data_IF_255040088367
#
_entry.id   IF_255040088367
#
_cell.length_a   1.000
_cell.length_b   1.000
_cell.length_c   1.000
_cell.angle_alpha   90.00
_cell.angle_beta   90.00
_cell.angle_gamma   90.00
#
_symmetry.space_group_name_H-M   'P 1'
#
loop_
_entity.id
_entity.type
_entity.pdbx_description
1 polymer ?
#
# COMPACT_ATOMS: atom_id res chain seq x y z
N UNK A 1 -68.90 -0.22 -27.12
CA UNK A 1 -68.18 1.54 -26.38
C UNK A 1 -66.33 1.37 -26.65
N UNK A 2 -66.07 2.26 -27.80
CA UNK A 2 -65.00 3.53 -27.67
C UNK A 2 -64.49 2.97 -26.66
N UNK A 3 -62.93 2.70 -26.72
CA UNK A 3 -61.88 3.72 -27.13
C UNK A 3 -61.32 4.54 -26.12
N UNK A 4 -59.83 4.68 -25.96
CA UNK A 4 -59.21 5.27 -26.96
C UNK A 4 -57.54 4.86 -26.54
N UNK A 5 -56.63 4.98 -27.95
CA UNK A 5 -55.57 4.61 -27.97
C UNK A 5 -54.93 5.72 -28.91
N UNK A 6 -53.72 6.57 -28.96
CA UNK A 6 -52.97 7.42 -29.71
C UNK A 6 -51.73 6.55 -29.92
N UNK A 7 -51.03 6.62 -31.14
CA UNK A 7 -50.49 7.37 -31.68
C UNK A 7 -49.20 8.79 -31.20
N UNK A 8 -47.78 8.39 -31.76
CA UNK A 8 -47.27 7.83 -33.21
C UNK A 8 -46.01 7.79 -32.99
N UNK A 9 -44.96 7.00 -33.40
CA UNK A 9 -44.64 7.22 -35.02
C UNK A 9 -43.76 5.92 -35.16
N UNK A 10 -42.94 5.54 -36.74
CA UNK A 10 -43.04 6.24 -37.83
C UNK A 10 -41.12 6.98 -38.07
N UNK A 11 -40.42 7.18 -38.44
CA UNK A 11 -40.24 6.28 -40.02
C UNK A 11 -38.67 6.22 -40.13
N UNK A 12 -38.09 5.23 -40.61
CA UNK A 12 -38.07 4.31 -41.57
C UNK A 12 -36.54 3.71 -41.64
N UNK A 13 -36.56 2.33 -41.72
CA UNK A 13 -36.01 1.82 -43.06
C UNK A 13 -35.31 2.28 -44.66
N UNK A 14 -34.62 1.80 -45.40
CA UNK A 14 -33.41 0.62 -45.44
C UNK A 14 -32.61 0.61 -46.57
N UNK A 15 -31.44 0.04 -46.25
CA UNK A 15 -31.07 -0.93 -47.28
C UNK A 15 -30.02 -2.13 -47.32
N UNK A 16 -29.57 -3.10 -48.23
CA UNK A 16 -28.27 -3.95 -47.70
C UNK A 16 -28.37 -4.39 -49.33
N UNK A 17 -26.76 -3.82 -50.24
CA UNK A 17 -26.44 -4.56 -51.31
C UNK A 17 -25.20 -4.77 -51.08
N UNK A 18 -24.37 -5.41 -51.97
CA UNK A 18 -23.13 -5.80 -51.86
C UNK A 18 -22.29 -5.96 -53.30
N UNK A 19 -20.44 -5.82 -52.89
CA UNK A 19 -19.55 -6.10 -53.50
C UNK A 19 -19.38 -5.76 -55.21
N UNK A 20 -18.46 -5.34 -55.71
CA UNK A 20 -17.50 -5.44 -56.39
C UNK A 20 -16.16 -5.65 -55.61
N UNK A 21 -15.47 -6.50 -55.78
CA UNK A 21 -14.00 -6.44 -55.76
C UNK A 21 -12.99 -6.45 -56.58
N UNK A 22 -11.72 -5.23 -56.75
CA UNK A 22 -10.95 -5.33 -57.91
C UNK A 22 -10.07 -3.96 -57.39
N UNK A 23 -9.26 -3.69 -57.46
CA UNK A 23 -8.24 -2.57 -57.58
C UNK A 23 -6.73 -2.61 -56.52
N UNK A 24 -5.29 -2.34 -57.20
CA UNK A 24 -4.49 -2.75 -56.22
C UNK A 24 -3.57 -1.37 -56.31
N UNK A 25 -3.27 -0.79 -55.40
CA UNK A 25 -1.82 0.17 -56.07
C UNK A 25 -1.47 0.24 -54.48
N UNK A 26 -0.41 0.68 -54.29
CA UNK A 26 0.93 1.61 -53.50
C UNK A 26 0.90 1.00 -52.08
N UNK A 27 1.96 0.65 -51.58
CA UNK A 27 3.03 -0.37 -50.60
C UNK A 27 3.27 1.46 -49.84
N UNK A 28 2.73 1.87 -49.10
CA UNK A 28 3.58 3.54 -48.61
C UNK A 28 4.54 3.66 -47.43
N UNK A 29 5.81 3.50 -47.65
CA UNK A 29 6.70 3.45 -46.72
C UNK A 29 6.50 4.22 -45.40
N UNK A 30 5.93 4.03 -44.56
CA UNK A 30 6.03 5.13 -42.79
C UNK A 30 7.43 4.66 -42.57
N UNK A 31 8.23 5.93 -42.81
CA UNK A 31 9.48 5.76 -41.97
C UNK A 31 9.04 6.62 -41.11
N UNK A 32 9.81 5.43 -40.06
CA UNK A 32 9.71 5.72 -38.15
C UNK A 32 10.58 6.35 -38.23
N UNK A 33 10.40 8.14 -37.74
CA UNK A 33 11.02 8.99 -37.20
C UNK A 33 11.32 8.50 -35.41
N UNK A 34 12.10 7.71 -35.14
CA UNK A 34 12.16 7.55 -33.83
C UNK A 34 12.53 9.08 -33.37
N UNK A 35 11.36 9.00 -32.09
CA UNK A 35 11.97 10.63 -31.65
C UNK A 35 13.21 10.32 -30.68
N UNK A 36 14.09 11.78 -30.67
CA UNK A 36 15.63 11.63 -29.90
C UNK A 36 15.23 11.51 -28.53
N UNK A 37 15.88 11.08 -27.84
CA UNK A 37 16.33 10.32 -26.59
C UNK A 37 15.66 11.20 -25.09
N UNK A 38 16.46 12.47 -26.16
CA UNK A 38 15.98 13.81 -25.74
C UNK A 38 14.23 14.36 -25.10
N UNK A 39 13.75 14.16 -26.37
CA UNK A 39 12.22 14.32 -26.23
C UNK A 39 11.42 12.90 -25.52
N UNK A 40 11.70 11.68 -25.45
CA UNK A 40 11.15 10.88 -24.27
C UNK A 40 11.50 10.88 -23.09
N UNK A 41 12.80 10.79 -22.91
CA UNK A 41 12.87 11.61 -21.03
C UNK A 41 12.67 12.34 -20.95
N UNK A 42 11.86 13.92 -21.49
CA UNK A 42 11.08 14.83 -21.27
C UNK A 42 9.64 15.02 -21.21
N UNK A 43 9.37 13.84 -21.83
CA UNK A 43 7.72 13.58 -21.78
C UNK A 43 7.56 12.55 -20.48
N UNK A 44 8.70 11.74 -20.35
CA UNK A 44 8.57 10.36 -18.99
C UNK A 44 8.59 12.02 -17.91
N UNK A 45 9.94 12.39 -18.15
CA UNK A 45 9.69 13.75 -16.73
C UNK A 45 8.79 14.20 -16.40
N UNK A 46 7.63 14.90 -17.61
CA UNK A 46 6.64 15.48 -17.14
C UNK A 46 5.65 14.73 -16.57
N UNK A 47 5.55 13.54 -17.15
CA UNK A 47 4.78 12.72 -16.66
C UNK A 47 5.10 12.68 -15.22
N UNK A 48 5.67 12.30 -14.65
CA UNK A 48 6.43 12.23 -13.46
C UNK A 48 6.11 13.41 -12.41
N UNK A 49 6.41 14.34 -13.03
CA UNK A 49 6.19 15.59 -12.14
C UNK A 49 4.63 15.73 -12.24
N UNK A 50 3.62 15.68 -12.79
CA UNK A 50 2.37 15.90 -13.04
C UNK A 50 1.55 14.47 -11.76
N UNK A 51 2.19 13.61 -12.06
CA UNK A 51 1.68 12.55 -11.02
C UNK A 51 2.15 12.73 -9.69
N UNK A 52 3.25 13.19 -9.45
CA UNK A 52 3.92 13.59 -8.18
C UNK A 52 2.58 15.01 -7.50
N UNK A 53 2.73 15.67 -8.40
CA UNK A 53 1.87 16.68 -7.87
C UNK A 53 0.28 16.63 -7.60
N UNK A 54 0.00 16.05 -8.81
CA UNK A 54 -1.20 15.25 -8.14
C UNK A 54 -1.55 14.13 -6.73
N UNK A 55 -0.36 13.30 -6.44
CA UNK A 55 -0.17 12.67 -5.02
C UNK A 55 0.09 13.52 -4.01
N UNK A 56 0.56 15.03 -3.97
CA UNK A 56 0.39 15.94 -3.14
C UNK A 56 -0.66 16.44 -2.85
N UNK A 57 -1.49 17.05 -3.88
CA UNK A 57 -2.88 17.25 -3.61
C UNK A 57 -3.65 16.26 -3.06
N UNK A 58 -3.49 15.28 -3.46
CA UNK A 58 -4.20 14.54 -2.72
C UNK A 58 -4.13 13.71 -1.19
N UNK A 59 -2.66 14.10 -0.67
CA UNK A 59 -2.43 14.09 0.60
C UNK A 59 -2.70 15.49 1.15
N UNK A 60 -2.73 16.23 0.83
CA UNK A 60 -3.27 17.64 1.00
C UNK A 60 -5.15 17.52 1.15
N UNK A 61 -6.08 16.65 1.00
CA UNK A 61 -7.26 16.75 0.76
C UNK A 61 -7.46 15.74 1.86
N UNK A 62 -6.65 14.70 1.99
CA UNK A 62 -6.46 14.03 2.95
C UNK A 62 -6.99 14.40 4.28
N UNK A 63 -5.51 15.03 4.26
CA UNK A 63 -4.84 15.76 5.43
C UNK A 63 -6.27 16.55 6.05
N UNK A 64 -6.86 17.52 4.95
CA UNK A 64 -8.23 18.33 5.16
C UNK A 64 -9.03 18.09 5.70
N UNK A 65 -9.45 16.24 5.45
CA UNK A 65 -10.74 15.55 6.04
C UNK A 65 -9.97 14.91 6.95
N UNK A 66 -8.90 14.48 7.36
CA UNK A 66 -8.91 14.00 8.24
C UNK A 66 -8.64 14.97 9.93
N UNK A 67 -8.34 16.39 9.47
CA UNK A 67 -8.50 17.59 10.38
C UNK A 67 -10.35 17.70 10.52
N UNK A 68 -11.05 17.90 9.75
CA UNK A 68 -12.63 18.26 9.72
C UNK A 68 -13.11 17.01 10.89
N UNK A 69 -12.84 15.99 10.68
CA UNK A 69 -12.73 14.59 11.26
C UNK A 69 -12.60 14.25 12.55
N UNK A 70 -11.17 15.10 12.89
CA UNK A 70 -10.22 15.09 13.87
C UNK A 70 -11.06 15.66 15.10
N UNK A 71 -11.24 16.94 14.30
CA UNK A 71 -12.19 17.73 14.96
C UNK A 71 -13.81 17.87 15.40
N UNK A 72 -14.53 17.00 15.04
CA UNK A 72 -15.76 16.31 15.18
C UNK A 72 -16.28 15.37 15.92
N UNK A 73 -14.94 14.61 15.87
CA UNK A 73 -14.94 13.46 16.89
C UNK A 73 -14.67 13.02 17.58
N UNK A 74 -13.02 13.98 18.03
CA UNK A 74 -12.49 13.89 18.95
C UNK A 74 -11.23 12.93 19.12
N UNK A 75 -11.12 12.36 17.98
CA UNK A 75 -10.01 11.01 17.58
C UNK A 75 -9.03 11.34 16.49
N UNK A 76 -7.64 11.63 17.41
CA UNK A 76 -6.70 12.45 16.62
C UNK A 76 -6.72 12.26 15.27
N UNK A 77 -6.39 13.20 14.10
CA UNK A 77 -5.92 12.43 12.73
C UNK A 77 -5.04 11.24 12.48
N UNK A 78 -3.69 10.89 13.35
CA UNK A 78 -3.34 10.16 13.06
C UNK A 78 -3.94 8.86 12.68
N UNK A 79 -4.84 8.93 13.84
CA UNK A 79 -5.54 7.37 13.91
C UNK A 79 -6.47 7.26 12.57
N UNK A 80 -7.28 8.30 12.32
CA UNK A 80 -7.74 8.46 11.33
C UNK A 80 -7.28 7.74 9.84
N UNK A 81 -5.67 8.80 9.67
CA UNK A 81 -5.01 8.59 8.75
C UNK A 81 -4.65 6.68 8.90
N UNK A 82 -4.66 6.53 9.95
CA UNK A 82 -4.02 4.79 9.84
C UNK A 82 -5.36 3.51 9.62
N UNK A 83 -6.25 4.14 10.27
CA UNK A 83 -7.35 3.02 9.60
C UNK A 83 -8.02 2.95 8.13
N UNK A 84 -7.59 4.45 7.30
CA UNK A 84 -7.56 4.81 6.05
C UNK A 84 -6.41 3.86 5.42
N UNK A 85 -5.75 3.83 5.43
CA UNK A 85 -4.54 3.20 5.27
C UNK A 85 -4.34 1.80 5.52
N UNK A 86 -4.48 1.65 6.29
CA UNK A 86 -5.18 0.52 6.43
C UNK A 86 -6.46 -0.60 5.54
N UNK A 87 -7.25 0.32 5.46
CA UNK A 87 -8.87 -0.05 4.36
C UNK A 87 -8.08 0.05 3.08
N UNK A 88 -7.11 0.93 2.61
CA UNK A 88 -6.69 0.60 1.72
C UNK A 88 -5.41 0.03 0.96
N UNK A 89 -4.93 -0.70 2.03
CA UNK A 89 -4.40 -2.36 1.87
C UNK A 89 -5.39 -3.56 1.56
N UNK A 90 -6.46 -2.85 2.18
CA UNK A 90 -7.27 -4.14 2.29
C UNK A 90 -8.23 -4.47 1.34
N UNK A 91 -8.23 -3.15 0.73
CA UNK A 91 -9.34 -2.63 -0.56
C UNK A 91 -8.13 -3.07 -2.05
N UNK A 92 -6.98 -2.33 -2.19
CA UNK A 92 -5.99 -2.89 -2.79
C UNK A 92 -5.94 -4.94 -2.75
N UNK A 93 -5.88 -5.54 -1.50
CA UNK A 93 -5.77 -7.01 -1.70
C UNK A 93 -6.70 -7.84 -2.36
N UNK A 94 -8.28 -6.96 -2.28
CA UNK A 94 -9.35 -7.65 -3.07
C UNK A 94 -10.43 -6.69 -3.73
N UNK A 95 -9.61 -5.86 -4.71
CA UNK A 95 -10.57 -4.70 -5.11
C UNK A 95 -11.83 -5.32 -5.75
N UNK A 96 -12.49 -6.49 -6.44
CA UNK A 96 -13.48 -6.73 -7.01
C UNK A 96 -14.64 -7.33 -5.67
N UNK A 97 -14.35 -6.88 -4.27
CA UNK A 97 -14.75 -7.54 -3.16
C UNK A 97 -14.67 -5.81 -1.98
N UNK A 98 -13.45 -5.22 -2.50
CA UNK A 98 -13.63 -4.24 -1.41
C UNK A 98 -13.34 -2.95 -3.04
N UNK A 99 -14.54 -2.62 -3.74
CA UNK A 99 -13.97 -1.27 -4.30
C UNK A 99 -14.22 -0.36 -3.76
N UNK A 100 -13.68 0.61 -4.21
CA UNK A 100 -13.53 2.36 -3.76
C UNK A 100 -14.40 2.91 -4.25
N UNK A 101 -15.14 3.75 -3.44
CA UNK A 101 -16.86 4.14 -3.81
C UNK A 101 -16.46 6.10 -3.81
N UNK A 102 -15.70 6.17 -2.80
CA UNK A 102 -15.45 7.26 -2.60
C UNK A 102 -13.81 7.68 -3.65
N UNK A 103 -13.79 8.98 -3.55
CA UNK A 103 -12.40 9.80 -4.32
C UNK A 103 -11.26 9.83 -3.54
N UNK A 104 -11.67 10.72 -2.35
CA UNK A 104 -10.40 10.53 -1.46
C UNK A 104 -9.89 9.60 -0.75
N UNK A 105 -11.11 9.03 0.06
CA UNK A 105 -10.65 8.09 1.13
C UNK A 105 -10.33 6.52 0.49
N UNK A 106 -9.85 5.73 1.67
CA UNK A 106 -9.56 3.98 0.87
C UNK A 106 -10.57 3.12 1.53
N UNK A 107 -11.34 3.67 2.07
CA UNK A 107 -12.52 2.95 3.20
C UNK A 107 -13.75 2.04 2.47
N UNK A 108 -13.44 0.74 2.79
CA UNK A 108 -15.02 -0.14 1.92
C UNK A 108 -15.68 -0.38 3.40
N UNK A 109 -17.02 -0.20 3.32
CA UNK A 109 -18.08 -0.74 4.00
C UNK A 109 -19.33 -1.15 3.33
N UNK A 110 -18.94 -2.91 3.96
CA UNK A 110 -19.94 -4.17 3.73
C UNK A 110 -21.48 -3.23 3.51
N UNK A 111 -22.65 -3.14 2.70
CA UNK A 111 -24.01 -2.69 2.59
C UNK A 111 -24.50 -3.44 3.87
N UNK A 112 -24.48 -4.42 4.25
CA UNK A 112 -25.21 -5.06 4.93
C UNK A 112 -24.52 -4.68 6.75
N UNK A 113 -23.45 -4.13 6.67
CA UNK A 113 -23.09 -3.53 7.80
C UNK A 113 -22.99 -1.88 7.87
N UNK A 114 -23.11 -1.24 6.65
CA UNK A 114 -23.60 0.15 6.53
C UNK A 114 -24.84 0.37 6.78
N UNK A 115 -25.94 -0.40 6.30
CA UNK A 115 -27.08 -0.24 6.40
C UNK A 115 -28.23 -0.99 7.56
N UNK A 116 -27.73 -2.07 8.02
CA UNK A 116 -27.64 -2.73 9.15
C UNK A 116 -27.98 -4.32 8.77
N UNK A 117 -27.66 -5.60 9.46
CA UNK A 117 -27.84 -7.04 9.46
C UNK A 117 -29.57 -7.58 8.68
N UNK A 118 -30.67 -6.41 8.94
CA UNK A 118 -31.94 -6.53 8.78
C UNK A 118 -32.39 -5.83 7.93
N UNK A 119 -31.69 -5.09 7.67
CA UNK A 119 -32.64 -3.51 6.94
C UNK A 119 -32.67 -4.65 5.45
N UNK A 120 -34.40 -4.09 4.71
CA UNK A 120 -34.42 -5.17 3.56
C UNK A 120 -33.94 -3.72 2.19
N UNK A 121 -33.37 -2.78 2.30
CA UNK A 121 -32.62 -2.17 1.31
C UNK A 121 -31.05 -2.50 1.77
N UNK A 122 -29.90 -2.55 0.79
CA UNK A 122 -28.74 -2.74 1.07
C UNK A 122 -28.45 -1.25 0.93
N UNK A 123 -28.61 -0.26 0.41
CA UNK A 123 -28.07 1.04 -0.16
C UNK A 123 -28.93 2.01 0.40
N UNK A 124 -29.65 1.86 1.76
CA UNK A 124 -30.50 3.06 2.41
C UNK A 124 -29.06 3.86 2.92
N UNK A 125 -29.67 5.06 2.78
CA UNK A 125 -29.12 6.57 3.36
C UNK A 125 -29.72 7.33 4.21
N UNK A 126 -30.46 7.08 4.73
CA UNK A 126 -31.44 7.46 5.73
C UNK A 126 -30.79 7.27 6.78
N UNK A 127 -30.17 8.35 7.92
CA UNK A 127 -29.52 7.59 9.14
C UNK A 127 -30.52 7.65 10.12
N UNK A 128 -31.86 7.80 10.22
CA UNK A 128 -33.04 7.23 10.89
C UNK A 128 -33.28 5.96 10.47
N UNK A 129 -33.21 5.26 9.59
CA UNK A 129 -33.72 4.09 9.14
C UNK A 129 -32.32 2.88 9.35
N UNK A 130 -31.44 3.51 8.65
CA UNK A 130 -30.07 2.74 9.11
C UNK A 130 -29.43 2.84 10.63
N UNK A 131 -29.89 3.08 11.70
CA UNK A 131 -30.03 3.53 12.89
C UNK A 131 -31.12 2.64 13.76
N UNK A 132 -32.02 2.24 12.92
CA UNK A 132 -33.08 1.03 13.41
C UNK A 132 -32.92 0.12 13.15
N UNK A 133 -32.19 -0.25 12.03
CA UNK A 133 -31.58 -1.87 11.67
C UNK A 133 -30.36 -2.23 12.45
N UNK A 134 -29.73 -0.91 13.33
CA UNK A 134 -28.45 -1.32 14.15
C UNK A 134 -27.64 -1.06 12.57
N UNK A 135 -27.10 -0.25 11.76
CA UNK A 135 -26.67 -0.11 10.59
C UNK A 135 -25.73 1.30 10.76
N UNK A 136 -24.02 0.68 10.99
CA UNK A 136 -23.31 1.71 11.35
C UNK A 136 -23.17 3.13 10.97
N UNK A 137 -23.77 3.53 9.37
CA UNK A 137 -24.09 4.53 8.64
C UNK A 137 -24.24 5.25 9.21
N UNK A 138 -23.56 6.84 9.29
CA UNK A 138 -24.16 8.15 9.51
C UNK A 138 -24.09 9.37 8.65
N UNK A 139 -24.47 10.59 8.37
CA UNK A 139 -24.07 11.76 7.92
C UNK A 139 -23.31 12.25 8.17
N UNK A 140 -22.12 12.56 7.77
CA UNK A 140 -21.21 13.26 8.09
C UNK A 140 -20.24 14.29 7.48
N UNK A 141 -21.17 15.09 6.34
CA UNK A 141 -21.15 16.43 6.50
C UNK A 141 -22.49 17.32 6.60
N UNK A 142 -23.42 17.00 7.36
CA UNK A 142 -24.47 17.59 7.54
C UNK A 142 -25.53 17.72 6.22
N UNK A 143 -25.70 17.02 5.26
CA UNK A 143 -26.61 17.52 4.02
C UNK A 143 -28.04 16.58 4.44
N UNK A 144 -27.94 15.84 5.55
CA UNK A 144 -29.39 15.17 5.25
C UNK A 144 -29.12 13.44 5.45
N UNK A 145 -28.37 12.54 4.50
CA UNK A 145 -28.07 11.72 3.86
C UNK A 145 -27.02 11.06 4.73
N UNK A 146 -26.53 9.51 4.31
CA UNK A 146 -25.76 9.12 4.74
C UNK A 146 -24.85 8.01 3.57
N UNK A 147 -24.04 8.46 2.61
CA UNK A 147 -24.05 8.06 1.60
C UNK A 147 -22.41 7.10 1.75
N UNK A 148 -22.82 5.84 1.03
CA UNK A 148 -21.21 4.94 0.97
C UNK A 148 -20.34 5.56 -0.19
N UNK A 149 -20.99 6.45 -1.36
CA UNK A 149 -20.32 6.91 -2.12
C UNK A 149 -19.46 8.29 -1.48
N UNK A 150 -19.80 8.69 -0.39
CA UNK A 150 -19.33 10.55 0.40
C UNK A 150 -17.99 9.99 1.19
N UNK A 151 -17.15 10.42 0.91
CA UNK A 151 -15.65 9.95 1.52
C UNK A 151 -15.66 10.19 2.91
N UNK A 152 -16.23 11.36 3.29
CA UNK A 152 -16.80 11.95 4.58
C UNK A 152 -17.33 11.14 5.36
N UNK A 153 -18.82 10.60 4.75
CA UNK A 153 -19.78 9.81 5.44
C UNK A 153 -18.99 8.65 5.59
N UNK A 154 -18.32 7.81 4.48
CA UNK A 154 -17.62 6.23 5.10
C UNK A 154 -16.84 6.88 5.91
N UNK A 155 -15.81 7.38 6.52
CA UNK A 155 -14.84 7.56 7.39
C UNK A 155 -15.30 8.39 8.71
N UNK A 156 -16.52 8.94 8.48
CA UNK A 156 -17.16 9.38 9.98
C UNK A 156 -17.75 8.41 10.53
N UNK A 157 -18.42 7.65 9.66
CA UNK A 157 -19.07 6.60 10.33
C UNK A 157 -18.14 5.44 11.36
N UNK A 158 -17.24 4.80 10.20
CA UNK A 158 -16.19 4.20 10.92
C UNK A 158 -15.30 4.91 12.25
N UNK A 159 -15.12 5.97 11.95
CA UNK A 159 -14.40 6.76 13.15
C UNK A 159 -14.88 7.03 14.03
N UNK A 160 -16.85 7.05 14.14
CA UNK A 160 -17.42 7.32 15.30
C UNK A 160 -17.56 5.68 15.79
N UNK A 161 -18.02 4.73 14.88
CA UNK A 161 -17.76 3.56 15.69
C UNK A 161 -16.93 3.21 16.71
N UNK A 162 -15.55 3.20 15.87
CA UNK A 162 -14.45 2.94 16.25
C UNK A 162 -13.54 3.86 17.80
N UNK A 163 -14.47 5.17 17.69
CA UNK A 163 -14.62 6.12 18.88
C UNK A 163 -15.41 6.02 20.19
N UNK A 164 -16.45 4.96 19.57
CA UNK A 164 -17.70 5.21 20.65
C UNK A 164 -16.53 4.28 22.01
N UNK A 165 -16.36 3.68 21.60
CA UNK A 165 -15.90 2.34 22.79
C UNK A 165 -14.78 2.47 23.61
N UNK A 166 -14.76 1.96 25.20
CA UNK A 166 -13.64 2.14 26.22
C UNK A 166 -13.17 3.13 26.99
N UNK A 167 -12.50 3.11 27.37
CA UNK A 167 -11.45 4.40 28.50
C UNK A 167 -11.09 5.19 27.61
N UNK A 168 -10.21 5.98 27.79
CA UNK A 168 -9.97 7.26 27.34
C UNK A 168 -8.43 6.60 26.40
N UNK A 169 -7.50 6.17 27.03
CA UNK A 169 -6.24 5.80 26.60
C UNK A 169 -6.61 4.25 25.60
N UNK A 170 -7.56 3.85 25.43
CA UNK A 170 -7.82 2.41 25.04
C UNK A 170 -8.74 2.57 23.89
N UNK A 171 -9.43 3.49 23.61
CA UNK A 171 -10.80 3.71 23.35
C UNK A 171 -10.90 3.14 21.66
N UNK A 172 -9.53 4.13 21.15
CA UNK A 172 -9.61 3.57 19.76
C UNK A 172 -9.09 2.30 19.36
N UNK A 173 -8.17 1.53 19.95
CA UNK A 173 -7.24 0.10 19.52
C UNK A 173 -9.12 -0.83 20.16
N UNK A 174 -9.64 -0.23 20.94
CA UNK A 174 -10.93 -1.39 21.02
C UNK A 174 -11.80 -1.32 20.47
N UNK A 175 -12.31 -0.36 19.92
CA UNK A 175 -13.33 0.01 18.43
C UNK A 175 -12.55 -0.64 17.01
N UNK A 176 -11.53 -0.27 17.21
CA UNK A 176 -10.81 -0.99 15.75
C UNK A 176 -11.20 -2.60 16.36
N UNK A 177 -10.09 -3.22 17.47
CA UNK A 177 -10.98 -4.62 17.46
C UNK A 177 -12.10 -5.44 17.22
N UNK A 178 -13.02 -4.26 17.74
CA UNK A 178 -14.85 -4.38 17.87
C UNK A 178 -15.13 -4.55 16.25
N UNK A 179 -14.47 -3.40 15.17
CA UNK A 179 -14.28 -3.63 13.91
C UNK A 179 -14.28 -4.97 13.29
N UNK A 180 -13.11 -5.21 13.24
CA UNK A 180 -11.84 -6.19 12.60
C UNK A 180 -12.42 -7.21 13.35
N UNK A 181 -12.66 -7.88 14.28
CA UNK A 181 -12.14 -9.06 15.36
C UNK A 181 -10.99 -9.51 15.42
N UNK A 182 -9.78 -8.85 14.86
CA UNK A 182 -8.73 -9.23 14.43
C UNK A 182 -7.69 -8.20 14.88
N UNK A 183 -6.63 -9.23 15.52
CA UNK A 183 -5.47 -8.26 16.78
C UNK A 183 -4.39 -8.20 15.40
N UNK A 184 -4.56 -8.79 14.28
CA UNK A 184 -3.51 -7.82 12.95
C UNK A 184 -3.78 -6.47 12.94
N UNK A 185 -4.88 -6.48 12.83
CA UNK A 185 -5.84 -4.98 12.10
C UNK A 185 -5.66 -4.10 13.28
N UNK A 186 -5.47 -4.29 14.52
CA UNK A 186 -5.52 -3.58 15.59
C UNK A 186 -3.86 -3.17 15.28
N UNK A 187 -3.20 -4.41 15.22
CA UNK A 187 -1.27 -4.06 15.22
C UNK A 187 -1.20 -2.94 13.78
N UNK A 188 -2.04 -3.27 12.82
CA UNK A 188 -1.54 -2.44 11.76
C UNK A 188 -1.89 -1.13 11.62
N UNK A 189 -2.86 -0.73 12.39
CA UNK A 189 -3.52 0.78 12.52
C UNK A 189 -2.89 1.12 13.94
N UNK A 190 -2.68 0.27 14.93
CA UNK A 190 -1.48 0.86 16.09
C UNK A 190 -0.66 1.32 16.10
N UNK A 191 0.60 0.28 14.54
CA UNK A 191 1.81 0.59 13.66
C UNK A 191 1.39 2.12 12.93
N UNK A 192 0.67 2.64 12.13
CA UNK A 192 0.58 3.43 11.18
C UNK A 192 0.39 4.43 11.58
N UNK A 193 -0.79 4.46 13.10
CA UNK A 193 -0.96 5.86 14.37
C UNK A 193 0.43 6.32 14.49
N UNK A 194 1.20 5.08 15.01
CA UNK A 194 2.49 5.90 15.75
C UNK A 194 3.50 6.13 14.39
N UNK A 195 3.84 5.95 13.69
CA UNK A 195 4.50 6.47 11.71
C UNK A 195 3.78 8.00 11.81
N UNK A 196 2.43 7.96 11.65
CA UNK A 196 1.94 8.88 11.01
C UNK A 196 2.25 10.05 12.34
N UNK A 197 1.76 9.80 13.34
CA UNK A 197 1.86 10.94 14.69
C UNK A 197 3.65 11.47 14.93
N UNK A 198 4.06 10.56 14.38
CA UNK A 198 6.31 10.74 14.97
C UNK A 198 6.39 11.86 13.52
N UNK A 199 6.26 11.79 12.06
CA UNK A 199 6.24 12.68 11.43
C UNK A 199 5.31 13.70 10.97
N UNK A 200 4.22 13.42 11.27
CA UNK A 200 3.16 14.66 11.06
C UNK A 200 2.80 14.85 9.73
N UNK A 201 3.09 13.98 8.78
CA UNK A 201 3.10 14.36 7.38
C UNK A 201 2.35 12.98 6.65
N UNK A 202 1.54 12.88 5.67
CA UNK A 202 1.15 11.29 4.96
C UNK A 202 1.98 10.98 4.16
N UNK A 203 2.78 11.81 3.56
CA UNK A 203 3.62 11.53 2.43
C UNK A 203 5.08 10.63 3.03
N UNK A 204 4.65 9.22 2.94
CA UNK A 204 5.82 8.31 4.00
C UNK A 204 6.16 7.28 2.77
N UNK A 205 5.76 7.27 1.31
CA UNK A 205 6.24 6.23 0.24
C UNK A 205 7.44 6.23 -0.44
N UNK A 206 8.42 7.14 0.03
CA UNK A 206 9.28 7.56 -0.61
C UNK A 206 10.46 6.11 -0.10
N UNK A 207 11.49 5.53 -1.06
CA UNK A 207 12.04 4.59 -1.18
C UNK A 207 13.45 4.77 -1.31
N UNK A 208 14.15 3.69 -0.53
CA UNK A 208 16.14 3.61 -0.95
C UNK A 208 16.43 2.00 -0.76
N UNK A 209 17.58 2.45 -2.21
CA UNK A 209 18.04 1.01 -1.84
C UNK A 209 18.97 0.07 -0.53
N UNK A 210 19.01 -0.77 -0.09
CA UNK A 210 19.24 -1.07 1.20
C UNK A 210 20.83 -1.33 1.39
N UNK A 211 21.64 -1.24 0.26
CA UNK A 211 22.67 -0.66 0.50
C UNK A 211 23.87 0.70 -0.26
N UNK A 212 24.30 1.44 0.39
CA UNK A 212 24.90 2.76 0.00
C UNK A 212 25.80 2.55 -1.50
N UNK A 213 25.25 3.62 -2.51
CA UNK A 213 25.19 3.19 -4.02
C UNK A 213 26.74 3.66 -3.69
N UNK A 214 27.79 3.78 -4.69
CA UNK A 214 29.01 3.75 -5.01
C UNK A 214 29.96 2.61 -4.00
N UNK A 215 29.15 1.65 -2.95
CA UNK A 215 30.23 0.44 -1.95
C UNK A 215 29.84 -0.86 -3.62
N UNK A 216 30.95 -1.72 -3.40
CA UNK A 216 31.43 -2.56 -3.87
C UNK A 216 29.63 -3.85 -3.57
N UNK A 217 29.06 -4.11 -4.42
CA UNK A 217 28.22 -4.85 -4.64
C UNK A 217 27.66 -5.47 -5.51
N UNK A 218 26.96 -6.86 -5.51
CA UNK A 218 26.25 -7.17 -6.83
C UNK A 218 25.00 -8.49 -6.52
N UNK A 219 24.28 -8.39 -7.24
CA UNK A 219 22.72 -8.75 -7.24
C UNK A 219 22.02 -9.23 -8.89
N UNK A 220 21.46 -10.20 -8.53
CA UNK A 220 20.74 -10.27 -9.81
C UNK A 220 19.30 -11.00 -9.01
N UNK A 221 18.67 -11.34 -10.24
CA UNK A 221 17.06 -12.36 -9.96
C UNK A 221 17.46 -13.47 -9.52
N UNK A 222 16.98 -13.92 -8.69
CA UNK A 222 17.11 -15.42 -7.32
C UNK A 222 15.85 -15.88 -6.97
N UNK A 223 15.02 -15.10 -7.66
CA UNK A 223 14.03 -15.83 -7.15
C UNK A 223 13.32 -17.06 -7.54
N UNK A 224 12.84 -18.43 -6.44
CA UNK A 224 12.84 -19.49 -6.24
C UNK A 224 13.63 -19.78 -6.26
N UNK A 225 15.01 -19.49 -6.75
CA UNK A 225 16.11 -20.48 -6.70
C UNK A 225 16.13 -21.45 -5.48
N UNK A 226 16.91 -22.49 -5.54
CA UNK A 226 16.44 -23.97 -4.70
C UNK A 226 17.75 -23.84 -3.77
N UNK A 227 17.19 -22.83 -2.82
CA UNK A 227 17.60 -23.03 -1.11
C UNK A 227 18.07 -24.31 -0.17
N UNK A 228 18.99 -24.95 -0.66
CA UNK A 228 19.29 -26.19 0.12
C UNK A 228 20.28 -26.67 -0.18
N UNK A 229 21.09 -27.25 0.77
CA UNK A 229 21.90 -28.81 0.82
C UNK A 229 20.76 -29.67 0.59
N UNK A 230 20.41 -30.14 -0.17
CA UNK A 230 19.25 -31.48 -0.65
C UNK A 230 17.75 -30.95 -0.34
N UNK A 231 17.48 -29.40 -0.06
CA UNK A 231 15.86 -29.07 0.33
C UNK A 231 15.21 -29.07 -0.71
N UNK A 232 14.13 -29.08 -0.33
CA UNK A 232 12.58 -28.61 -1.07
C UNK A 232 12.36 -27.19 -0.75
N UNK A 233 12.87 -26.18 -0.48
CA UNK A 233 12.88 -24.65 -0.32
C UNK A 233 13.28 -23.78 -1.19
N UNK A 234 11.79 -23.21 -1.75
CA UNK A 234 12.50 -21.88 -2.43
C UNK A 234 13.31 -21.03 -2.02
N UNK A 235 13.58 -20.04 -3.20
CA UNK A 235 14.67 -18.57 -2.33
C UNK A 235 13.11 -17.58 -2.49
N UNK A 236 12.88 -17.07 -1.23
CA UNK A 236 11.68 -16.09 -1.31
C UNK A 236 12.32 -14.34 -0.68
N UNK A 237 13.20 -14.25 -1.73
CA UNK A 237 13.62 -12.87 -1.96
C UNK A 237 15.24 -13.14 -2.78
N UNK A 238 15.86 -12.19 -2.36
CA UNK A 238 16.85 -11.71 -3.27
C UNK A 238 18.38 -11.27 -2.48
N UNK A 239 19.51 -12.21 -3.02
CA UNK A 239 20.68 -11.95 -2.06
C UNK A 239 21.59 -10.73 -2.76
N UNK A 240 21.84 -9.76 -2.43
CA UNK A 240 22.58 -8.85 -2.59
C UNK A 240 24.47 -9.04 -2.11
N UNK A 241 25.27 -9.35 -2.46
CA UNK A 241 26.50 -10.10 -2.07
C UNK A 241 27.35 -8.39 -2.07
N UNK A 242 27.81 -8.62 -1.01
CA UNK A 242 28.61 -6.82 -0.38
C UNK A 242 29.60 -7.22 0.42
N UNK A 243 30.60 -5.99 0.75
CA UNK A 243 31.60 -6.63 1.71
C UNK A 243 31.14 -6.93 3.24
N UNK A 244 31.60 -7.64 4.00
CA UNK A 244 31.20 -7.49 5.34
C UNK A 244 31.71 -6.29 6.07
N UNK A 245 30.76 -5.70 6.30
CA UNK A 245 30.96 -4.63 7.18
C UNK A 245 30.27 -3.44 6.47
N UNK A 246 29.18 -3.91 5.70
CA UNK A 246 28.44 -2.44 4.54
C UNK A 246 27.58 -2.48 5.11
N UNK A 247 27.60 -0.88 5.14
CA UNK A 247 26.47 -0.32 5.54
C UNK A 247 24.81 -1.53 5.07
N UNK A 248 23.57 -1.46 5.73
CA UNK A 248 22.75 -1.93 5.06
C UNK A 248 21.44 -0.75 5.96
N UNK A 249 20.51 -0.31 4.70
CA UNK A 249 19.77 0.63 5.22
C UNK A 249 18.20 0.07 5.05
N UNK A 250 17.45 0.89 5.74
CA UNK A 250 16.16 0.37 5.91
C UNK A 250 15.73 0.87 4.07
N UNK A 251 14.62 0.28 3.68
CA UNK A 251 14.08 0.53 1.94
C UNK A 251 12.93 1.52 2.43
N UNK A 252 12.58 1.52 3.18
CA UNK A 252 11.16 2.38 3.52
C UNK A 252 11.28 3.03 4.74
N UNK A 253 10.18 4.15 4.65
CA UNK A 253 9.20 4.40 6.29
C UNK A 253 9.08 2.92 6.54
N UNK A 254 8.59 2.60 8.18
CA UNK A 254 8.20 1.89 8.87
C UNK A 254 8.47 1.58 10.16
N UNK A 255 8.03 0.87 10.58
CA UNK A 255 8.27 0.17 12.29
C UNK A 255 8.97 -0.79 12.37
N UNK A 256 10.05 -1.18 13.36
CA UNK A 256 10.86 -2.78 13.39
C UNK A 256 9.50 -3.43 14.52
N UNK A 257 9.09 -4.57 13.68
CA UNK A 257 8.69 -5.43 14.35
C UNK A 257 9.77 -6.83 14.94
N UNK A 258 10.40 -6.66 14.36
CA UNK A 258 11.75 -7.83 14.99
C UNK A 258 12.74 -7.51 14.91
N UNK A 259 13.90 -7.48 16.10
CA UNK A 259 15.42 -7.69 15.95
C UNK A 259 15.64 -9.05 16.39
N UNK A 260 16.98 -9.32 16.20
CA UNK A 260 17.47 -10.42 16.89
C UNK A 260 17.78 -11.76 15.83
N UNK A 261 18.10 -12.79 16.49
CA UNK A 261 18.46 -14.10 16.13
C UNK A 261 17.06 -15.11 15.53
N UNK A 262 17.53 -15.52 14.08
CA UNK A 262 16.86 -16.80 13.78
C UNK A 262 17.74 -18.04 13.13
N UNK A 263 17.31 -19.36 12.88
CA UNK A 263 18.27 -20.57 12.85
C UNK A 263 19.21 -20.36 11.71
N UNK A 264 17.87 -19.82 10.56
CA UNK A 264 18.24 -19.69 8.88
C UNK A 264 18.95 -18.25 8.76
N UNK A 265 18.32 -17.29 8.69
CA UNK A 265 18.54 -16.04 8.27
C UNK A 265 19.77 -15.39 9.45
N UNK A 266 19.76 -15.69 10.49
CA UNK A 266 21.02 -15.57 11.71
C UNK A 266 20.46 -14.58 12.38
N UNK A 267 21.45 -13.41 12.59
CA UNK A 267 20.96 -11.79 12.80
C UNK A 267 20.02 -11.21 12.02
N UNK A 268 18.87 -11.02 12.01
CA UNK A 268 17.77 -10.71 11.36
C UNK A 268 16.92 -9.42 11.88
N UNK A 269 16.44 -8.07 10.80
CA UNK A 269 15.82 -7.24 11.17
C UNK A 269 14.49 -6.98 10.14
N UNK A 270 13.25 -6.87 10.69
CA UNK A 270 11.90 -7.06 10.01
C UNK A 270 11.48 -5.59 10.16
N UNK A 271 10.74 -5.10 9.08
CA UNK A 271 10.65 -3.02 8.84
C UNK A 271 9.06 -3.95 8.27
N UNK A 272 8.01 -2.97 8.93
CA UNK A 272 6.62 -3.06 8.64
C UNK A 272 6.36 -1.20 7.53
N UNK A 273 5.87 -1.30 6.53
CA UNK A 273 5.75 -0.48 5.76
C UNK A 273 4.22 0.19 6.05
N UNK A 274 3.78 1.33 5.56
CA UNK A 274 2.02 2.00 5.37
C UNK A 274 1.74 0.98 4.51
N UNK A 275 2.21 0.28 3.40
CA UNK A 275 1.70 -0.62 2.76
C UNK A 275 1.21 -2.07 2.93
N UNK A 276 1.33 -2.16 4.36
CA UNK A 276 1.17 -3.43 5.47
C UNK A 276 2.77 -4.53 4.49
N UNK A 277 3.67 -3.73 3.63
CA UNK A 277 4.39 -4.77 3.57
C UNK A 277 5.78 -4.94 4.27
N UNK A 278 6.19 -6.20 4.73
CA UNK A 278 7.19 -6.84 5.82
C UNK A 278 8.67 -6.75 5.01
N UNK A 279 9.37 -5.81 5.19
CA UNK A 279 10.69 -5.72 4.42
C UNK A 279 11.25 -6.67 5.64
N UNK A 280 12.28 -7.37 4.75
CA UNK A 280 12.90 -8.52 5.96
C UNK A 280 14.40 -8.68 5.41
N UNK A 281 15.34 -8.18 6.30
CA UNK A 281 17.02 -8.27 6.24
C UNK A 281 18.01 -9.01 7.06
N UNK A 282 18.47 -10.37 6.11
CA UNK A 282 18.98 -11.22 7.23
C UNK A 282 21.11 -11.47 6.83
N UNK A 283 21.24 -12.36 7.67
CA UNK A 283 22.64 -12.71 7.05
C UNK A 283 23.56 -11.22 7.79
N UNK A 284 22.82 -10.52 8.58
CA UNK A 284 24.05 -9.23 9.28
C UNK A 284 24.81 -9.52 9.96
N UNK A 285 25.87 -8.72 10.08
CA UNK A 285 27.11 -9.41 10.85
C UNK A 285 26.49 -8.72 12.05
N UNK A 286 25.55 -7.57 12.26
CA UNK A 286 24.94 -6.73 13.70
C UNK A 286 23.88 -5.46 12.90
N UNK A 287 23.40 -5.07 13.95
CA UNK A 287 22.35 -4.06 13.76
C UNK A 287 23.12 -3.12 14.39
N UNK A 288 22.68 -1.56 14.30
CA UNK A 288 22.37 -0.24 15.12
C UNK A 288 22.28 -0.62 16.69
N UNK A 289 23.30 0.03 17.51
CA UNK A 289 22.88 -0.39 18.83
C UNK A 289 21.24 0.67 19.75
N UNK A 290 21.01 1.98 18.52
CA UNK A 290 20.21 2.73 19.11
C UNK A 290 19.01 1.91 18.98
N UNK A 291 18.65 1.03 18.24
CA UNK A 291 17.45 0.54 17.42
C UNK A 291 16.91 -0.49 18.16
N UNK A 292 15.35 -0.73 18.56
CA UNK A 292 15.09 -1.44 18.88
C UNK A 292 13.47 -2.12 18.33
N UNK A 293 13.07 -3.11 18.91
CA UNK A 293 11.67 -3.69 18.15
C UNK A 293 10.53 -2.49 18.86
N UNK A 294 10.13 -2.08 18.14
CA UNK A 294 9.00 -0.72 18.20
C UNK A 294 9.78 0.90 17.70
N UNK A 295 10.78 1.19 17.19
CA UNK A 295 11.13 1.84 16.95
C UNK A 295 10.82 2.02 15.40
N UNK A 296 10.15 3.58 15.32
CA UNK A 296 10.15 4.02 13.42
C UNK A 296 11.45 3.97 12.70
N UNK A 297 11.84 4.00 11.79
CA UNK A 297 12.71 4.05 10.83
C UNK A 297 12.57 5.02 9.52
N UNK A 298 13.14 5.71 8.58
CA UNK A 298 13.05 6.81 7.74
C UNK A 298 14.05 5.58 6.80
N UNK A 299 13.37 5.81 5.12
CA UNK A 299 13.73 5.62 3.77
C UNK A 299 14.85 5.44 3.76
N UNK A 300 16.22 4.98 4.08
CA UNK A 300 17.93 5.18 4.16
C UNK A 300 18.40 5.26 5.38
N UNK A 301 17.45 5.35 6.10
CA UNK A 301 18.37 5.19 7.74
C UNK A 301 19.09 3.30 7.74
N UNK A 302 20.36 3.80 8.61
CA UNK A 302 21.12 2.34 8.49
C UNK A 302 20.30 1.94 9.45
N UNK A 303 20.54 0.62 9.37
CA UNK A 303 19.69 -0.36 10.77
C UNK A 303 20.45 -1.80 11.05
N UNK A 304 22.01 -2.00 10.45
CA UNK A 304 22.59 -2.77 10.31
C UNK A 304 23.76 -2.87 9.73
N UNK A 305 24.41 -4.14 9.38
CA UNK A 305 25.37 -4.12 8.44
C UNK A 305 25.62 -5.13 7.57
N UNK A 306 25.92 -5.19 6.79
CA UNK A 306 26.46 -6.55 5.83
C UNK A 306 27.11 -7.82 6.69
N UNK A 307 26.39 -9.29 7.03
CA UNK A 307 27.71 -10.23 7.08
C UNK A 307 27.42 -11.52 6.42
N UNK A 308 27.64 -12.85 7.75
CA UNK A 308 27.80 -13.87 7.22
C UNK A 308 26.88 -15.04 7.84
N UNK A 309 26.07 -14.39 8.53
CA UNK A 309 25.35 -15.04 9.78
C UNK A 309 23.93 -15.68 9.68
N UNK A 310 24.25 -17.38 10.62
CA UNK A 310 22.94 -17.96 10.50
C UNK A 310 23.25 -19.30 9.97
N UNK A 311 22.34 -20.28 9.66
CA UNK A 311 22.74 -21.60 9.27
C UNK A 311 23.17 -22.11 10.98
N UNK A 312 22.59 -21.87 11.82
CA UNK A 312 23.60 -22.71 13.20
C UNK A 312 22.64 -21.86 14.61
N UNK A 313 22.93 -22.28 15.80
CA UNK A 313 23.00 -21.64 16.73
C UNK A 313 23.59 -19.91 16.87
N UNK A 314 23.15 -19.60 17.64
CA UNK A 314 23.43 -17.91 17.92
C UNK A 314 24.78 -17.91 17.63
N UNK A 315 24.69 -16.40 17.19
CA UNK A 315 26.20 -16.36 16.64
C UNK A 315 26.73 -17.10 15.67
N UNK A 316 26.34 -17.95 14.75
CA UNK A 316 26.98 -18.81 13.40
C UNK A 316 27.05 -17.78 12.56
N UNK A 317 28.51 -17.84 12.49
CA UNK A 317 29.16 -17.10 11.18
C UNK A 317 29.72 -17.96 9.97
N UNK A 318 30.50 -17.00 8.96
CA UNK A 318 31.46 -17.68 7.91
C UNK A 318 31.08 -18.70 7.16
N UNK A 319 30.15 -19.30 7.00
CA UNK A 319 29.34 -20.40 6.64
C UNK A 319 29.24 -20.29 4.97
N UNK A 320 29.06 -19.08 4.37
CA UNK A 320 28.58 -18.46 2.99
C UNK A 320 29.60 -17.00 3.36
N UNK A 321 29.45 -16.70 1.45
CA UNK A 321 30.31 -15.47 1.05
C UNK A 321 29.03 -14.09 1.78
N UNK A 322 29.68 -13.16 2.30
CA UNK A 322 28.83 -12.05 2.83
C UNK A 322 28.05 -11.28 2.32
N UNK A 323 26.79 -11.66 2.20
CA UNK A 323 25.37 -10.71 1.50
C UNK A 323 24.41 -10.16 2.92
N UNK A 324 23.57 -9.45 1.91
CA UNK A 324 22.81 -9.27 2.48
C UNK A 324 21.09 -10.07 2.08
N UNK A 325 20.84 -11.21 2.87
CA UNK A 325 19.63 -11.39 2.29
C UNK A 325 18.16 -10.55 2.36
N UNK A 326 17.62 -10.35 1.45
CA UNK A 326 16.37 -9.15 1.26
C UNK A 326 15.12 -9.98 1.00
N UNK A 327 14.07 -9.71 1.57
CA UNK A 327 12.93 -10.09 1.23
C UNK A 327 11.36 -9.58 1.40
N UNK A 328 10.93 -9.52 0.78
CA UNK A 328 9.57 -8.79 1.03
C UNK A 328 8.35 -9.52 0.81
N UNK A 329 7.50 -8.99 1.70
CA UNK A 329 6.52 -10.33 1.65
C UNK A 329 4.98 -9.39 2.18
N UNK A 330 4.20 -9.41 1.50
CA UNK A 330 2.77 -8.80 1.59
C UNK A 330 1.59 -9.62 2.71
N UNK A 331 1.39 -8.65 3.72
CA UNK A 331 0.25 -9.14 4.72
C UNK A 331 -0.91 -8.14 4.38
N UNK A 332 -2.23 -8.74 3.99
CA UNK A 332 -3.47 -8.75 3.56
C UNK A 332 -4.65 -8.92 4.58
N UNK A 333 -4.07 -8.73 6.25
CA UNK A 333 -5.38 -9.07 7.18
C UNK A 333 -5.48 -11.09 7.15
N UNK A 334 -5.38 -11.56 6.79
CA UNK A 334 -5.25 -13.03 6.46
C UNK A 334 -3.90 -14.14 6.57
N UNK A 335 -2.88 -13.66 5.40
CA UNK A 335 -1.72 -14.69 5.82
C UNK A 335 -1.15 -13.85 4.84
N UNK A 336 0.45 -14.03 5.29
CA UNK A 336 1.61 -13.54 4.77
C UNK A 336 2.23 -14.12 3.98
N UNK A 337 2.46 -13.09 2.38
CA UNK A 337 3.18 -13.93 1.20
C UNK A 337 4.13 -13.51 0.68
N UNK A 338 5.41 -13.79 0.87
CA UNK A 338 6.92 -13.95 -0.24
C UNK A 338 6.20 -12.82 -1.28
N UNK A 339 7.20 -12.10 -2.20
CA UNK A 339 6.73 -11.77 -3.72
C UNK A 339 8.09 -11.48 -3.85
N UNK A 340 8.58 -11.27 -5.28
CA UNK A 340 9.93 -11.20 -5.67
C UNK A 340 9.93 -9.55 -5.13
N UNK A 341 11.20 -9.20 -4.79
CA UNK A 341 11.74 -7.95 -4.55
C UNK A 341 12.82 -7.45 -5.78
N UNK A 342 13.35 -8.06 -6.49
CA UNK A 342 14.17 -7.83 -7.24
C UNK A 342 13.92 -7.01 -8.25
N UNK A 343 13.04 -6.76 -9.21
CA UNK A 343 12.08 -5.18 -9.68
C UNK A 343 11.82 -4.26 -8.59
N UNK A 344 11.62 -4.19 -7.60
CA UNK A 344 11.74 -2.70 -6.62
C UNK A 344 13.35 -2.66 -6.39
N UNK A 345 14.18 -3.55 -5.94
CA UNK A 345 15.43 -3.50 -6.17
C UNK A 345 15.95 -2.43 -6.95
N UNK A 346 15.86 -3.06 -8.38
CA UNK A 346 16.18 -2.44 -9.67
C UNK A 346 15.71 -0.95 -10.07
N UNK A 347 14.76 -0.90 -9.15
CA UNK A 347 13.85 0.93 -9.29
C UNK A 347 14.28 1.61 -8.16
N UNK A 348 14.48 1.11 -7.38
CA UNK A 348 15.43 1.88 -5.80
C UNK A 348 16.61 2.70 -6.62
N UNK A 349 17.22 1.30 -6.71
CA UNK A 349 18.26 1.86 -6.95
C UNK A 349 18.91 2.79 -8.27
N UNK A 350 17.85 2.92 -9.67
CA UNK A 350 17.85 3.60 -10.47
C UNK A 350 17.51 5.02 -10.30
N UNK A 351 16.46 4.69 -9.03
CA UNK A 351 15.49 6.04 -8.54
C UNK A 351 16.62 7.06 -7.75
N UNK A 352 17.34 6.45 -6.66
CA UNK A 352 18.74 6.74 -5.88
C UNK A 352 19.68 7.72 -6.90
N UNK A 353 20.28 6.77 -7.90
CA UNK A 353 20.88 7.06 -8.51
C UNK A 353 20.71 8.44 -9.69
N UNK A 354 19.68 8.77 -9.98
CA UNK A 354 18.69 9.68 -10.71
C UNK A 354 18.89 11.14 -10.00
N UNK A 355 18.33 10.70 -8.43
CA UNK A 355 18.75 11.66 -7.31
C UNK A 355 19.78 12.55 -7.17
N UNK A 356 20.96 11.25 -6.97
CA UNK A 356 22.45 11.75 -6.84
C UNK A 356 22.86 12.70 -8.20
N UNK A 357 22.52 12.51 -9.35
CA UNK A 357 22.68 12.95 -10.46
C UNK A 357 22.28 14.21 -10.63
N UNK A 358 21.06 14.56 -10.48
CA UNK A 358 20.34 15.85 -10.02
C UNK A 358 20.56 16.69 -9.13
N UNK A 359 21.55 16.45 -8.68
CA UNK A 359 21.57 17.60 -7.05
C UNK A 359 20.43 17.29 -6.39
N UNK A 360 19.67 16.41 -5.76
CA UNK A 360 18.55 16.10 -4.90
C UNK A 360 19.03 14.59 -4.63
#
# INVERSE_FOLDING_TARGET
>A
MKAIIPLSALIAAALLQAVPATGAAAAAQVKQTHPSGTAVIQSQAAGAAAEGQLAANLFDQRRELYDQLSNVTGVEWYWIAAVDQYERSMSKAKPKARPLLGQIAGVFVEPERWAGPLNPDSDDSSPASIRFFEGIGKDGDGNGLAERTSDIDLLYSLITFMGAKGTVDMRFPAGVWDYYHNNRAVQRVEQFAAIYKHYGKLDLFEHAFPLPLGTSYSYRDTWGDRRGWGGRRSHEGTDLFAGHGTPVRSTCYGIIEIKGWNKYGGWRIGIRDLNNHYHYYAHLSGFDKKLNVGDIVEAGQVVGWVGSSGYGKPGTSGKFPPHLHYGVYSDRGLLEWAFDPYPMLKRWEQAEWQRRRSGK
#
